data_IF_439736304931
#
_entry.id   IF_439736304931
#
_cell.length_a   1.000
_cell.length_b   1.000
_cell.length_c   1.000
_cell.angle_alpha   90.00
_cell.angle_beta   90.00
_cell.angle_gamma   90.00
#
_symmetry.space_group_name_H-M   'P 1'
#
loop_
_entity.id
_entity.type
_entity.pdbx_description
1 polymer ?
#
# COMPACT_ATOMS: atom_id res chain seq x y z
N UNK A 1 -3.90 23.09 -71.04
CA UNK A 1 -4.08 21.10 -70.71
C UNK A 1 -4.11 20.90 -69.61
N UNK A 2 -5.35 21.32 -68.81
CA UNK A 2 -5.58 21.55 -67.50
C UNK A 2 -6.06 19.95 -67.10
N UNK A 3 -5.39 19.85 -65.99
CA UNK A 3 -5.55 18.11 -65.90
C UNK A 3 -6.43 18.40 -64.47
N UNK A 4 -7.85 18.13 -64.87
CA UNK A 4 -8.84 17.73 -63.24
C UNK A 4 -8.22 16.60 -62.71
N UNK A 5 -8.02 16.61 -61.21
CA UNK A 5 -7.95 15.69 -60.21
C UNK A 5 -9.39 15.31 -59.76
N UNK A 6 -9.77 14.43 -59.93
CA UNK A 6 -10.69 13.26 -59.88
C UNK A 6 -10.67 12.74 -58.56
N UNK A 7 -11.12 13.60 -57.48
CA UNK A 7 -10.94 13.29 -56.22
C UNK A 7 -11.95 11.84 -55.64
N UNK A 8 -12.02 10.55 -55.54
CA UNK A 8 -12.64 9.60 -55.59
C UNK A 8 -13.45 9.36 -54.90
N UNK A 9 -14.65 9.11 -54.25
CA UNK A 9 -15.51 9.31 -52.82
C UNK A 9 -15.22 7.92 -51.99
N UNK A 10 -14.36 7.08 -52.09
CA UNK A 10 -13.59 6.17 -51.61
C UNK A 10 -13.07 6.55 -50.46
N UNK A 11 -12.44 7.63 -50.59
CA UNK A 11 -11.25 8.11 -49.43
C UNK A 11 -12.23 8.98 -48.32
N UNK A 12 -13.88 9.56 -48.57
CA UNK A 12 -14.02 9.95 -47.79
C UNK A 12 -15.25 9.42 -46.79
N UNK A 13 -15.31 8.48 -47.40
CA UNK A 13 -16.30 7.16 -46.55
C UNK A 13 -15.49 6.71 -45.38
N UNK A 14 -13.90 6.04 -45.81
CA UNK A 14 -13.45 5.63 -44.78
C UNK A 14 -13.25 6.38 -43.38
N UNK A 15 -12.93 7.80 -43.68
CA UNK A 15 -12.88 8.86 -42.66
C UNK A 15 -13.56 9.10 -42.19
N UNK A 16 -14.83 8.86 -42.59
CA UNK A 16 -16.08 8.64 -41.58
C UNK A 16 -16.42 7.60 -40.85
N UNK A 17 -16.25 6.26 -41.30
CA UNK A 17 -15.98 5.42 -40.22
C UNK A 17 -14.92 5.36 -39.63
N UNK A 18 -13.96 6.06 -39.41
CA UNK A 18 -12.53 5.69 -38.22
C UNK A 18 -13.30 7.08 -37.13
N UNK A 19 -13.53 7.98 -37.48
CA UNK A 19 -14.66 8.85 -36.40
C UNK A 19 -15.89 8.25 -35.57
N UNK A 20 -16.40 7.45 -36.50
CA UNK A 20 -17.52 6.18 -35.74
C UNK A 20 -17.09 5.20 -34.76
N UNK A 21 -15.92 4.91 -35.24
CA UNK A 21 -15.49 4.00 -33.97
C UNK A 21 -14.69 4.75 -32.68
N UNK A 22 -13.91 6.04 -32.65
CA UNK A 22 -13.57 6.74 -31.65
C UNK A 22 -14.51 7.55 -30.66
N UNK A 23 -15.65 7.51 -30.63
CA UNK A 23 -16.90 8.20 -30.55
C UNK A 23 -17.41 7.55 -29.37
N UNK A 24 -17.37 6.12 -29.44
CA UNK A 24 -18.36 4.71 -28.28
C UNK A 24 -17.46 4.13 -27.65
N UNK A 25 -16.00 4.58 -26.93
CA UNK A 25 -15.14 4.57 -25.76
C UNK A 25 -16.00 5.32 -24.72
N UNK A 26 -17.78 5.18 -24.25
CA UNK A 26 -17.82 5.52 -23.04
C UNK A 26 -17.65 4.49 -22.60
N UNK A 27 -16.59 4.34 -21.76
CA UNK A 27 -16.05 3.17 -20.73
C UNK A 27 -17.05 3.54 -19.36
N UNK A 28 -17.94 3.66 -19.18
CA UNK A 28 -18.67 3.56 -18.17
C UNK A 28 -17.98 2.68 -17.24
N UNK A 29 -16.99 2.97 -16.08
CA UNK A 29 -15.92 2.19 -15.67
C UNK A 29 -17.58 1.53 -14.52
N UNK A 30 -17.76 0.24 -14.70
CA UNK A 30 -18.33 -0.10 -13.28
C UNK A 30 -18.32 -0.40 -12.30
N UNK A 31 -18.29 1.45 -12.00
CA UNK A 31 -18.07 1.08 -10.34
C UNK A 31 -18.77 0.92 -9.34
N UNK A 32 -19.56 -0.88 -9.35
CA UNK A 32 -20.60 -1.06 -9.20
C UNK A 32 -20.43 -3.02 -8.60
N UNK A 33 -18.95 -3.37 -8.77
CA UNK A 33 -18.82 -4.47 -8.57
C UNK A 33 -17.35 -4.54 -8.33
N UNK A 34 -16.42 -3.70 -7.14
CA UNK A 34 -15.52 -3.89 -6.55
C UNK A 34 -16.74 -4.08 -4.94
N UNK A 35 -17.11 -5.11 -4.53
CA UNK A 35 -17.62 -5.88 -3.85
C UNK A 35 -16.87 -5.51 -2.48
N UNK A 36 -16.32 -4.56 -2.10
CA UNK A 36 -15.47 -4.89 -1.09
C UNK A 36 -15.68 -6.00 0.00
N UNK A 37 -15.50 -7.15 -0.49
CA UNK A 37 -15.39 -8.07 1.24
C UNK A 37 -14.48 -7.10 1.79
N UNK A 38 -15.42 -6.01 2.54
CA UNK A 38 -15.10 -5.82 4.14
C UNK A 38 -15.57 -6.86 4.65
N UNK A 39 -15.07 -7.94 5.24
CA UNK A 39 -14.85 -8.43 6.29
C UNK A 39 -14.51 -7.16 7.58
N UNK A 40 -15.38 -7.47 8.22
CA UNK A 40 -15.17 -6.30 9.33
C UNK A 40 -14.47 -7.07 10.19
N UNK A 41 -14.23 -8.16 10.43
CA UNK A 41 -13.66 -9.23 10.84
C UNK A 41 -12.21 -9.37 10.77
N UNK A 42 -11.30 -9.35 11.79
CA UNK A 42 -10.04 -9.82 11.44
C UNK A 42 -9.05 -8.71 12.10
N UNK A 43 -7.72 -8.92 11.70
CA UNK A 43 -6.57 -7.94 11.57
C UNK A 43 -5.82 -7.52 11.11
N UNK A 44 -5.60 -6.81 10.23
CA UNK A 44 -4.76 -5.68 9.05
C UNK A 44 -3.44 -6.20 9.96
N UNK A 45 -2.66 -6.76 8.97
CA UNK A 45 -1.02 -7.19 9.33
C UNK A 45 0.17 -5.27 8.02
N UNK A 46 0.00 -4.27 8.70
CA UNK A 46 1.12 -3.85 8.15
C UNK A 46 2.52 -3.78 8.22
N UNK A 47 3.57 -4.20 7.05
CA UNK A 47 4.72 -4.84 7.46
C UNK A 47 5.28 -3.37 6.90
N UNK A 48 6.38 -3.21 7.63
CA UNK A 48 7.58 -2.62 7.47
C UNK A 48 9.08 -3.47 7.60
N UNK A 49 9.99 -2.22 6.84
CA UNK A 49 11.40 -2.96 6.66
C UNK A 49 12.48 -1.92 7.31
N UNK A 50 12.81 -1.18 6.55
CA UNK A 50 13.78 -0.36 6.81
C UNK A 50 13.32 1.30 6.74
N UNK A 51 14.11 2.61 7.33
CA UNK A 51 13.04 3.82 7.61
C UNK A 51 14.50 4.82 7.50
N UNK A 52 13.89 6.22 7.00
CA UNK A 52 14.32 7.31 6.20
C UNK A 52 16.02 6.72 5.53
N UNK A 53 16.31 5.34 5.31
CA UNK A 53 17.12 5.12 4.14
C UNK A 53 17.57 5.71 2.74
N UNK A 54 18.70 6.06 2.45
CA UNK A 54 18.46 6.65 1.39
C UNK A 54 18.75 5.46 -0.23
N UNK A 55 19.00 4.08 0.75
CA UNK A 55 18.93 3.24 -0.59
C UNK A 55 17.38 2.30 -0.44
N UNK A 56 17.47 1.22 -1.34
CA UNK A 56 16.25 -0.04 -1.04
C UNK A 56 14.59 1.00 -1.43
N UNK A 57 14.52 1.33 -2.32
CA UNK A 57 12.98 2.05 -2.18
C UNK A 57 11.68 1.52 -2.02
N UNK A 58 12.08 0.24 -2.56
CA UNK A 58 11.10 -0.92 -2.05
C UNK A 58 10.66 -1.43 -0.82
N UNK A 59 11.61 -1.19 0.22
CA UNK A 59 11.29 -1.65 1.61
C UNK A 59 11.76 -0.30 2.46
N UNK A 60 11.94 0.81 2.00
CA UNK A 60 11.86 1.71 2.79
C UNK A 60 10.66 2.94 2.96
N UNK A 61 11.13 3.27 4.26
CA UNK A 61 9.70 4.63 4.11
C UNK A 61 10.75 5.69 4.96
N UNK A 62 9.71 6.78 4.59
CA UNK A 62 10.42 8.00 5.21
C UNK A 62 10.03 8.14 6.76
N UNK A 63 10.29 8.70 7.78
CA UNK A 63 10.09 8.61 8.82
C UNK A 63 8.39 9.74 8.90
N UNK A 64 8.74 10.50 8.40
CA UNK A 64 7.93 11.36 7.90
C UNK A 64 5.98 10.73 7.16
N UNK A 65 6.21 9.77 6.54
CA UNK A 65 4.98 9.09 6.00
C UNK A 65 4.71 7.83 6.59
N UNK A 66 5.89 7.41 7.53
CA UNK A 66 5.07 6.51 8.68
C UNK A 66 4.57 7.24 9.74
N UNK A 67 5.03 8.32 10.19
CA UNK A 67 4.25 9.20 10.94
C UNK A 67 3.11 9.02 10.92
N UNK A 68 2.86 9.94 9.46
CA UNK A 68 0.84 9.63 9.06
C UNK A 68 0.42 8.84 9.17
N UNK A 69 1.34 7.56 8.55
CA UNK A 69 0.45 6.57 8.73
C UNK A 69 -0.22 6.41 9.85
N UNK A 70 0.70 6.63 11.38
CA UNK A 70 0.53 5.88 12.37
C UNK A 70 -0.63 7.12 13.04
N UNK A 71 -0.78 8.05 12.34
CA UNK A 71 -1.87 9.20 13.04
C UNK A 71 -3.05 8.84 12.44
N UNK A 72 -2.55 8.82 10.88
CA UNK A 72 -4.33 7.81 10.10
C UNK A 72 -4.58 6.83 11.07
N UNK A 73 -4.15 6.14 11.72
CA UNK A 73 -4.56 4.33 12.04
C UNK A 73 -4.97 5.30 13.82
N UNK A 74 -4.49 6.03 14.32
CA UNK A 74 -5.02 6.13 15.20
C UNK A 74 -6.40 7.46 15.25
N UNK A 75 -6.81 8.38 14.24
CA UNK A 75 -7.35 9.07 14.51
C UNK A 75 -8.92 7.84 13.56
N UNK A 76 -8.46 6.76 13.42
CA UNK A 76 -9.52 6.14 12.83
C UNK A 76 -10.23 5.36 13.45
N UNK A 77 -11.37 4.53 13.23
CA UNK A 77 -11.67 3.44 13.96
C UNK A 77 -10.98 2.36 13.97
N UNK A 78 -10.03 2.49 13.64
CA UNK A 78 -8.74 1.18 13.99
C UNK A 78 -8.32 1.41 15.24
N UNK A 79 -8.23 -0.04 15.25
CA UNK A 79 -7.36 -0.10 16.70
C UNK A 79 -5.60 -1.05 16.58
N UNK A 80 -4.58 0.03 17.26
CA UNK A 80 -3.87 -0.85 17.23
C UNK A 80 -3.64 -2.12 18.47
N UNK A 81 -3.58 -3.55 17.53
CA UNK A 81 -3.49 -4.83 18.27
C UNK A 81 -2.32 -4.81 18.48
N UNK A 82 -2.59 -5.42 20.19
CA UNK A 82 -1.69 -6.20 21.01
C UNK A 82 -0.90 -7.03 20.87
N UNK A 83 0.09 -7.66 20.08
CA UNK A 83 0.95 -8.87 19.36
C UNK A 83 0.33 -9.89 20.88
N UNK A 84 0.97 -9.01 22.42
CA UNK A 84 0.39 -10.16 23.47
C UNK A 84 -0.32 -10.78 23.65
N UNK A 85 -1.51 -10.81 23.07
CA UNK A 85 -3.17 -11.17 23.03
C UNK A 85 -3.25 -12.24 21.62
N UNK A 86 -2.18 -12.74 20.86
CA UNK A 86 -2.17 -13.42 20.24
C UNK A 86 -2.41 -15.08 20.98
N UNK A 87 -2.09 -14.66 22.04
CA UNK A 87 -1.81 -16.26 22.93
C UNK A 87 -3.56 -16.92 23.53
N UNK A 88 -4.24 -15.58 23.51
CA UNK A 88 -6.15 -15.47 23.87
C UNK A 88 -6.55 -16.22 22.57
N UNK A 89 -6.39 -17.58 22.56
CA UNK A 89 -7.11 -18.36 21.82
C UNK A 89 -8.34 -17.50 21.03
N UNK A 90 -7.50 -17.29 19.57
CA UNK A 90 -8.11 -16.98 18.36
C UNK A 90 -9.32 -16.78 17.94
N UNK A 91 -10.08 -16.28 18.82
CA UNK A 91 -11.40 -15.87 18.83
C UNK A 91 -10.85 -14.00 18.78
N UNK A 92 -10.91 -13.74 17.31
CA UNK A 92 -10.78 -12.40 17.14
C UNK A 92 -12.08 -11.90 17.00
N UNK A 93 -12.52 -10.72 17.75
CA UNK A 93 -13.90 -9.97 18.18
C UNK A 93 -14.11 -9.79 17.06
N UNK A 94 -15.60 -10.52 16.55
CA UNK A 94 -16.58 -9.98 15.24
C UNK A 94 -17.11 -8.32 15.06
N UNK A 95 -16.24 -7.41 15.64
CA UNK A 95 -16.29 -6.38 15.89
C UNK A 95 -15.48 -5.10 15.66
N UNK A 96 -14.24 -5.71 15.79
CA UNK A 96 -12.76 -4.96 15.99
C UNK A 96 -12.43 -4.90 14.94
N UNK A 97 -12.13 -3.51 14.59
CA UNK A 97 -10.78 -3.55 13.09
C UNK A 97 -9.92 -3.01 14.14
N UNK A 98 -8.46 -3.90 13.45
CA UNK A 98 -7.24 -3.71 14.24
C UNK A 98 -6.44 -4.26 13.39
N UNK A 99 -5.12 -3.25 13.77
CA UNK A 99 -4.09 -3.36 12.42
C UNK A 99 -2.92 -3.36 13.37
N UNK A 100 -2.40 -4.60 12.90
CA UNK A 100 -1.01 -5.13 13.80
C UNK A 100 0.21 -4.51 12.69
N UNK A 101 1.04 -3.91 13.74
CA UNK A 101 2.36 -3.46 13.05
C UNK A 101 3.43 -4.57 12.90
N UNK A 102 3.99 -4.65 11.79
CA UNK A 102 5.19 -5.78 11.61
C UNK A 102 6.22 -5.36 11.60
N UNK A 103 7.62 -5.25 11.80
CA UNK A 103 8.49 -4.77 11.24
C UNK A 103 9.84 -6.04 11.05
N UNK A 104 9.96 -6.16 9.77
CA UNK A 104 11.05 -7.39 9.41
C UNK A 104 12.58 -6.74 9.31
N UNK A 105 13.48 -8.14 9.36
CA UNK A 105 15.11 -8.12 9.29
C UNK A 105 15.91 -7.03 10.18
N UNK A 106 15.15 -6.87 11.52
CA UNK A 106 15.81 -5.99 12.18
C UNK A 106 17.01 -5.41 12.26
N UNK A 107 16.26 -4.39 10.72
CA UNK A 107 17.40 -3.11 10.13
C UNK A 107 17.64 -2.32 11.43
N UNK A 108 19.36 -1.82 11.37
CA UNK A 108 19.59 -0.95 12.46
C UNK A 108 19.01 0.13 12.05
N UNK A 109 18.40 1.18 11.17
CA UNK A 109 17.20 1.68 10.47
C UNK A 109 15.77 1.70 11.64
N UNK A 110 15.50 0.72 12.21
CA UNK A 110 14.86 0.44 12.71
C UNK A 110 14.54 0.86 14.23
N UNK A 111 16.13 0.46 14.87
CA UNK A 111 16.01 1.18 15.80
C UNK A 111 16.73 2.00 16.24
N UNK A 112 17.15 3.15 15.14
CA UNK A 112 17.53 4.67 15.11
C UNK A 112 16.49 5.93 14.85
N UNK A 113 15.86 5.47 14.01
CA UNK A 113 14.94 5.95 13.71
C UNK A 113 13.35 5.64 14.20
N UNK A 114 12.72 4.28 14.17
CA UNK A 114 11.34 4.05 14.05
C UNK A 114 10.92 3.81 15.26
N UNK A 115 11.87 3.04 16.30
CA UNK A 115 11.85 2.66 17.73
C UNK A 115 11.73 3.65 18.58
N UNK A 116 11.93 4.83 18.71
CA UNK A 116 11.97 6.12 19.68
C UNK A 116 10.54 6.48 19.78
N UNK A 117 10.12 6.41 18.20
CA UNK A 117 8.88 6.99 18.24
C UNK A 117 7.52 5.84 18.42
N UNK A 118 8.00 4.57 17.78
CA UNK A 118 6.93 3.70 18.69
C UNK A 118 6.87 3.63 20.04
N UNK A 119 8.21 3.68 20.46
CA UNK A 119 8.12 3.53 22.19
C UNK A 119 7.33 4.63 22.98
N UNK A 120 7.89 6.08 22.43
CA UNK A 120 6.99 7.32 22.70
C UNK A 120 5.31 7.35 22.60
N UNK A 121 5.07 6.62 21.58
CA UNK A 121 3.53 6.78 21.10
C UNK A 121 3.36 5.42 22.07
N UNK A 122 3.65 4.53 22.83
CA UNK A 122 3.01 3.16 23.04
C UNK A 122 2.37 2.51 21.56
N UNK A 123 2.77 2.48 20.77
CA UNK A 123 2.76 1.96 19.53
C UNK A 123 2.81 0.45 19.97
N UNK A 124 2.04 -0.72 19.83
CA UNK A 124 2.28 -2.00 19.71
C UNK A 124 2.58 -2.58 18.40
N UNK A 125 4.03 -3.53 17.92
CA UNK A 125 4.27 -4.01 16.97
C UNK A 125 4.98 -5.52 17.48
N UNK A 126 5.45 -6.05 16.37
CA UNK A 126 6.11 -7.29 16.13
C UNK A 126 7.38 -6.91 15.45
N UNK A 127 8.35 -7.06 15.75
CA UNK A 127 10.08 -7.37 15.28
C UNK A 127 10.38 -8.70 14.92
N UNK A 128 10.14 -9.14 13.70
CA UNK A 128 10.67 -10.46 13.20
C UNK A 128 12.00 -10.23 12.77
N UNK A 129 13.04 -11.36 13.37
CA UNK A 129 14.51 -10.97 13.27
C UNK A 129 14.83 -12.09 12.57
N UNK A 130 15.90 -11.59 11.31
CA UNK A 130 16.87 -12.28 10.68
C UNK A 130 18.12 -12.74 11.08
N UNK A 131 17.66 -13.53 11.65
CA UNK A 131 19.17 -14.24 12.65
C UNK A 131 20.84 -14.37 12.00
N UNK A 132 20.36 -14.89 10.52
CA UNK A 132 21.98 -14.86 10.07
C UNK A 132 22.34 -13.34 9.84
N UNK A 133 22.13 -12.28 9.28
CA UNK A 133 22.60 -10.88 9.76
C UNK A 133 22.86 -9.96 10.60
N UNK A 134 22.64 -10.72 11.84
CA UNK A 134 22.34 -10.28 13.36
C UNK A 134 24.28 -10.19 13.43
N UNK A 135 24.46 -8.16 13.71
CA UNK A 135 25.67 -8.15 14.20
C UNK A 135 26.39 -7.57 12.72
N UNK A 136 25.92 -7.75 11.54
CA UNK A 136 26.39 -7.15 10.31
C UNK A 136 26.24 -5.58 10.34
N UNK A 137 26.61 -5.14 9.37
CA UNK A 137 26.62 -3.83 9.04
C UNK A 137 25.30 -3.29 8.67
N UNK A 138 24.51 -2.60 9.03
CA UNK A 138 23.50 -2.02 9.09
C UNK A 138 21.88 -3.00 9.38
N UNK A 139 22.41 -4.02 9.85
CA UNK A 139 21.59 -4.64 11.18
C UNK A 139 21.71 -4.59 12.58
N UNK A 140 20.66 -4.86 13.49
CA UNK A 140 20.69 -4.67 14.98
C UNK A 140 21.88 -5.79 15.50
N UNK A 141 22.58 -5.47 16.66
CA UNK A 141 23.38 -6.39 16.85
C UNK A 141 22.84 -6.80 18.81
#
# INVERSE_FOLDING_TARGET
MSIKKIFSPVTSIISLFIIIFFSNTNSKSDDNNIKYYANDEGILAIMYHRFNENKYPSTNIKMDIFKKHMDIIKNSDFKFHDPNKFNEKFKIPKSKKEILITIDDAFESFYTEAWPYLKENKIPFILFVSTEPVGNRGYMS
#
